data_IF_038217697049
#
_entry.id   IF_038217697049
#
_cell.length_a   1.000
_cell.length_b   1.000
_cell.length_c   1.000
_cell.angle_alpha   90.00
_cell.angle_beta   90.00
_cell.angle_gamma   90.00
#
_symmetry.space_group_name_H-M   'P 1'
#
loop_
_entity.id
_entity.type
_entity.pdbx_description
1 polymer ?
#
# COMPACT_ATOMS: atom_id res chain seq x y z
N UNK A 1 -16.60 10.79 12.68
CA UNK A 1 -15.71 10.87 11.63
C UNK A 1 -15.10 10.12 11.22
N UNK A 2 -14.95 10.21 9.64
CA UNK A 2 -14.09 9.16 9.49
C UNK A 2 -12.62 8.72 10.29
N UNK A 3 -11.96 9.97 10.20
CA UNK A 3 -10.81 9.73 11.05
C UNK A 3 -10.93 9.06 12.45
N UNK A 4 -11.80 9.53 13.42
CA UNK A 4 -12.17 8.79 14.28
C UNK A 4 -12.32 7.41 14.65
N UNK A 5 -13.19 6.77 13.62
CA UNK A 5 -13.58 5.21 13.21
C UNK A 5 -12.93 4.62 13.65
N UNK A 6 -11.41 5.19 12.00
CA UNK A 6 -10.50 4.33 11.70
C UNK A 6 -9.26 4.32 13.18
N UNK A 7 -9.17 5.55 13.91
CA UNK A 7 -8.48 5.07 14.82
C UNK A 7 -8.25 4.83 15.86
N UNK A 8 -9.90 4.16 16.25
CA UNK A 8 -10.70 3.30 16.97
C UNK A 8 -10.67 1.72 17.16
N UNK A 9 -10.58 1.73 15.66
CA UNK A 9 -10.36 0.44 14.79
C UNK A 9 -8.95 -0.22 15.21
N UNK A 10 -7.84 1.13 14.73
CA UNK A 10 -6.29 0.58 14.75
C UNK A 10 -5.71 -0.08 16.78
N UNK A 11 -7.06 0.74 17.64
CA UNK A 11 -6.55 0.59 18.55
C UNK A 11 -7.01 -1.29 19.42
N UNK A 12 -7.80 -1.36 17.99
CA UNK A 12 -8.52 -2.17 18.60
C UNK A 12 -8.05 -3.61 17.88
N UNK A 13 -7.41 -3.83 17.14
CA UNK A 13 -6.21 -5.02 16.17
C UNK A 13 -5.35 -5.62 17.60
N UNK A 14 -5.64 -6.34 18.10
CA UNK A 14 -5.60 -7.77 19.12
C UNK A 14 -3.86 -8.17 18.48
N UNK A 15 -4.11 -7.92 17.42
CA UNK A 15 -2.92 -9.11 16.74
C UNK A 15 -2.31 -8.16 16.09
N UNK A 16 -0.36 -9.06 15.68
CA UNK A 16 0.38 -8.80 14.68
C UNK A 16 -0.01 -8.85 13.15
N UNK A 17 -0.83 -8.20 12.38
CA UNK A 17 -0.64 -8.55 10.88
C UNK A 17 0.84 -9.41 10.54
N UNK A 18 0.66 -10.19 9.82
CA UNK A 18 2.13 -11.27 9.17
C UNK A 18 1.64 -11.39 7.74
N UNK A 19 2.56 -10.71 6.90
CA UNK A 19 2.07 -11.37 5.59
C UNK A 19 2.54 -12.65 5.41
N UNK A 20 3.21 -13.33 6.35
CA UNK A 20 3.66 -15.02 6.12
C UNK A 20 2.88 -15.52 7.19
N UNK A 21 1.67 -15.30 7.34
CA UNK A 21 0.36 -15.76 7.71
C UNK A 21 -0.89 -15.87 7.04
N UNK A 22 -1.53 -16.58 6.17
CA UNK A 22 -2.93 -16.70 5.49
C UNK A 22 -3.89 -15.83 6.74
N UNK A 23 -3.72 -16.54 7.86
CA UNK A 23 -5.08 -16.80 8.98
C UNK A 23 -5.13 -15.25 9.39
N UNK A 24 -3.71 -14.59 9.20
CA UNK A 24 -3.99 -13.15 9.66
C UNK A 24 -4.50 -11.89 9.08
N UNK A 25 -5.10 -12.77 8.08
CA UNK A 25 -5.41 -11.31 6.37
C UNK A 25 -6.57 -10.86 6.76
N UNK A 26 -7.83 -11.60 7.09
CA UNK A 26 -8.58 -11.54 7.32
C UNK A 26 -8.90 -10.23 8.31
N UNK A 27 -8.14 -9.90 8.93
CA UNK A 27 -8.20 -8.96 10.08
C UNK A 27 -6.97 -7.92 10.07
N UNK A 28 -6.64 -7.67 8.17
CA UNK A 28 -6.52 -6.52 7.75
C UNK A 28 -7.09 -5.61 7.36
N UNK A 29 -6.60 -4.45 7.51
CA UNK A 29 -7.71 -2.86 7.99
C UNK A 29 -8.86 -2.86 6.88
N UNK A 30 -9.40 -1.63 6.82
CA UNK A 30 -10.42 -1.02 5.85
C UNK A 30 -9.59 -0.76 5.05
N UNK A 31 -10.36 -1.13 3.86
CA UNK A 31 -9.05 -0.95 1.96
C UNK A 31 -7.89 -1.91 1.99
N UNK A 32 -8.22 -3.10 2.18
CA UNK A 32 -7.61 -4.36 2.44
C UNK A 32 -7.56 -4.95 0.90
N UNK A 33 -8.34 -4.59 0.10
CA UNK A 33 -8.76 -4.87 -1.24
C UNK A 33 -8.27 -3.71 -2.31
N UNK A 34 -7.71 -3.08 -1.40
CA UNK A 34 -7.29 -1.37 -2.15
C UNK A 34 -5.55 -1.60 -1.78
N UNK A 35 -5.22 -2.97 -1.55
CA UNK A 35 -3.73 -2.77 -0.69
C UNK A 35 -3.38 -1.91 0.03
N UNK A 36 -4.17 -1.61 0.94
CA UNK A 36 -3.61 0.02 1.94
C UNK A 36 -4.04 -1.15 3.16
N UNK A 37 -2.76 -0.86 3.83
CA UNK A 37 -2.44 -1.16 4.91
C UNK A 37 -2.03 -0.46 5.94
N UNK A 38 -3.32 0.56 6.97
CA UNK A 38 -3.20 1.03 7.81
C UNK A 38 -3.61 2.51 7.39
N UNK A 39 -3.68 3.41 8.18
CA UNK A 39 -3.55 4.87 7.79
C UNK A 39 -2.19 5.91 7.91
N UNK A 40 -1.51 5.36 8.71
CA UNK A 40 0.05 6.02 8.82
C UNK A 40 0.91 6.06 8.03
N UNK A 41 1.18 7.37 7.31
CA UNK A 41 2.26 6.89 6.16
C UNK A 41 3.07 6.45 6.69
N UNK A 42 4.49 5.88 6.10
CA UNK A 42 5.73 5.32 6.15
C UNK A 42 6.68 6.26 6.56
N UNK A 43 7.27 6.66 7.70
CA UNK A 43 8.36 7.40 8.84
C UNK A 43 9.30 6.53 8.86
N UNK A 44 10.38 6.40 7.67
CA UNK A 44 11.47 5.44 7.76
C UNK A 44 12.56 6.20 7.16
N UNK A 45 13.98 5.82 7.57
CA UNK A 45 14.77 6.11 6.61
C UNK A 45 15.04 5.80 5.41
N UNK A 46 14.66 4.19 5.55
CA UNK A 46 14.14 3.42 4.18
C UNK A 46 13.54 3.63 3.45
N UNK A 47 12.11 4.07 3.64
CA UNK A 47 11.26 4.85 2.92
C UNK A 47 11.47 5.50 2.15
N UNK A 48 12.17 6.90 2.58
CA UNK A 48 12.94 8.14 1.91
C UNK A 48 13.76 7.37 1.57
N UNK A 49 14.97 6.93 1.32
CA UNK A 49 15.93 6.19 0.85
C UNK A 49 15.47 5.73 -0.58
N UNK A 50 14.72 4.87 -0.62
CA UNK A 50 14.02 4.07 -1.32
C UNK A 50 13.19 5.20 -2.31
N UNK A 51 12.92 6.32 -2.20
CA UNK A 51 11.88 7.22 -2.88
C UNK A 51 13.02 8.33 -3.75
N UNK A 52 14.27 8.46 -2.52
CA UNK A 52 15.72 9.43 -3.66
C UNK A 52 16.54 8.52 -3.94
N UNK A 53 16.20 7.43 -3.99
CA UNK A 53 17.73 6.67 -4.89
C UNK A 53 17.52 7.13 -6.29
N UNK A 54 19.06 7.05 -6.91
CA UNK A 54 19.58 7.67 -8.17
C UNK A 54 18.82 7.80 -8.71
N UNK A 55 18.47 5.89 -9.65
CA UNK A 55 17.93 5.31 -10.22
C UNK A 55 15.90 5.83 -10.32
N UNK A 56 15.33 5.82 -9.46
CA UNK A 56 14.03 6.19 -9.41
C UNK A 56 14.09 8.40 -9.73
N UNK A 57 15.37 8.71 -9.05
CA UNK A 57 15.46 9.72 -9.50
C UNK A 57 15.60 10.02 -11.42
N UNK A 58 16.27 9.61 -11.87
CA UNK A 58 16.83 9.02 -13.27
C UNK A 58 15.73 8.55 -14.24
N UNK A 59 14.87 7.79 -13.75
CA UNK A 59 13.56 7.97 -14.49
C UNK A 59 12.35 8.69 -14.25
N UNK A 60 12.20 9.40 -13.07
CA UNK A 60 11.39 10.60 -13.09
C UNK A 60 11.83 11.38 -13.94
N UNK A 61 13.09 12.03 -13.92
CA UNK A 61 13.83 13.12 -14.47
C UNK A 61 13.60 12.94 -16.13
N UNK A 62 13.71 11.67 -16.47
CA UNK A 62 13.82 11.05 -17.81
C UNK A 62 12.13 11.22 -18.27
N UNK A 63 11.38 10.79 -17.50
CA UNK A 63 9.77 10.08 -17.84
C UNK A 63 8.89 11.54 -18.16
N UNK A 64 9.47 12.84 -16.78
CA UNK A 64 8.90 13.89 -16.95
C UNK A 64 9.46 15.25 -17.19
N UNK A 65 10.92 15.29 -18.07
CA UNK A 65 11.26 16.28 -18.36
C UNK A 65 11.75 16.85 -16.91
N UNK A 66 12.09 16.58 -15.97
CA UNK A 66 12.06 17.52 -15.02
C UNK A 66 13.15 16.95 -14.16
N UNK A 67 13.82 18.16 -13.14
CA UNK A 67 15.11 17.95 -12.63
C UNK A 67 14.73 18.09 -10.85
N UNK A 68 13.37 18.86 -10.60
CA UNK A 68 13.16 18.91 -9.40
C UNK A 68 12.39 17.74 -8.46
N UNK A 69 12.66 16.71 -8.49
CA UNK A 69 12.24 15.85 -7.68
C UNK A 69 11.16 15.95 -5.86
N UNK A 70 10.15 16.27 -5.95
CA UNK A 70 9.50 16.26 -4.77
C UNK A 70 9.05 14.96 -3.85
N UNK A 71 9.43 14.30 -3.00
CA UNK A 71 9.19 12.79 -2.39
C UNK A 71 8.05 13.35 -1.13
N UNK A 72 6.84 12.56 -2.07
CA UNK A 72 5.81 12.17 -0.94
C UNK A 72 6.24 10.93 -0.03
N UNK A 73 5.53 11.56 1.23
CA UNK A 73 5.30 10.60 2.33
C UNK A 73 4.37 9.39 2.53
N UNK A 74 4.46 8.21 2.27
CA UNK A 74 2.88 7.78 1.86
C UNK A 74 3.28 6.16 2.46
N UNK A 75 1.91 5.49 2.57
CA UNK A 75 1.88 3.99 3.12
C UNK A 75 2.75 3.24 1.93
N UNK A 76 2.79 1.90 3.00
CA UNK A 76 3.20 0.81 1.71
C UNK A 76 2.02 0.67 1.24
N UNK A 77 1.60 -0.21 0.26
CA UNK A 77 0.89 -1.17 -0.46
C UNK A 77 1.02 -2.65 -0.43
N UNK A 78 0.33 -3.62 0.64
CA UNK A 78 0.51 -5.33 0.42
C UNK A 78 -0.81 -5.74 -0.19
N UNK A 79 -0.54 -6.47 -1.35
CA UNK A 79 -1.64 -7.44 -1.92
C UNK A 79 -2.06 -8.73 -1.31
N UNK A 80 -3.44 -9.64 -0.82
CA UNK A 80 -3.10 -10.83 -0.54
C UNK A 80 -3.16 -11.49 -1.88
N UNK A 81 -2.30 -12.75 -1.56
CA UNK A 81 -2.41 -13.41 -3.01
C UNK A 81 -3.73 -14.30 -3.14
N UNK A 82 -4.70 -14.22 -4.52
CA UNK A 82 -6.39 -14.27 -4.19
C UNK A 82 -5.96 -16.30 -4.19
N UNK A 83 -5.30 -16.52 -5.45
CA UNK A 83 -5.18 -18.39 -5.56
C UNK A 83 -3.72 -18.87 -4.76
N UNK A 84 -3.99 -19.96 -4.57
CA UNK A 84 -2.78 -21.28 -4.12
C UNK A 84 -2.12 -20.41 -3.17
N UNK A 85 -2.98 -20.30 -1.94
CA UNK A 85 -2.88 -19.73 -0.76
C UNK A 85 -2.11 -20.72 0.32
N UNK A 86 -1.18 -21.31 0.60
CA UNK A 86 -1.10 -22.22 1.79
C UNK A 86 -1.50 -21.55 3.35
N UNK A 87 -2.75 -22.69 4.12
CA UNK A 87 -2.99 -22.26 4.96
C UNK A 87 -2.45 -23.03 5.63
N UNK A 88 -1.86 -22.73 7.18
CA UNK A 88 -1.94 -23.42 7.90
C UNK A 88 -2.66 -24.31 8.42
N UNK A 89 -3.12 -25.90 8.87
CA UNK A 89 -3.76 -26.56 9.63
C UNK A 89 -3.58 -27.17 10.76
N UNK A 90 -4.87 -27.49 11.56
CA UNK A 90 -4.67 -27.90 12.99
C UNK A 90 -3.99 -29.40 12.65
N UNK A 91 -2.19 -29.81 13.24
CA UNK A 91 -1.59 -30.72 13.48
C UNK A 91 -0.30 -30.26 12.09
N UNK A 92 0.15 -28.93 11.98
CA UNK A 92 1.13 -28.69 11.42
C UNK A 92 0.97 -29.12 9.64
N UNK A 93 0.12 -29.70 8.98
CA UNK A 93 -0.18 -30.02 7.80
C UNK A 93 -0.64 -28.11 7.37
N UNK A 94 -0.37 -28.22 5.70
CA UNK A 94 -0.86 -26.87 5.12
C UNK A 94 -2.26 -27.15 4.22
N UNK A 95 -3.19 -26.63 3.54
CA UNK A 95 -3.52 -26.97 2.30
C UNK A 95 -3.56 -25.51 1.15
N UNK A 96 -3.58 -25.63 0.33
CA UNK A 96 -3.73 -24.99 -0.92
C UNK A 96 -5.66 -24.53 -0.81
N UNK A 97 -5.40 -23.29 -0.71
CA UNK A 97 -6.79 -22.52 -0.95
C UNK A 97 -6.89 -20.86 -2.20
N UNK A 98 -8.40 -21.22 -2.27
CA UNK A 98 -8.36 -19.89 -2.86
C UNK A 98 -9.21 -18.84 -2.35
N UNK A 99 -9.38 -17.19 -2.24
CA UNK A 99 -9.67 -15.91 -1.78
C UNK A 99 -10.28 -15.39 -2.27
N UNK A 100 -11.15 -15.28 -3.69
CA UNK A 100 -11.61 -14.27 -4.93
C UNK A 100 -11.82 -12.82 -3.77
N UNK A 101 -12.71 -13.29 -2.84
CA UNK A 101 -12.48 -11.99 -2.16
C UNK A 101 -11.58 -11.08 -1.27
N UNK A 102 -10.41 -11.53 -1.76
CA UNK A 102 -9.35 -10.68 -1.56
C UNK A 102 -8.96 -9.73 -2.95
N UNK A 103 -9.50 -10.22 -3.58
CA UNK A 103 -9.64 -9.33 -4.98
C UNK A 103 -9.79 -8.35 -5.19
N UNK A 104 -8.88 -7.40 -6.22
CA UNK A 104 -8.83 -5.52 -5.61
C UNK A 104 -10.30 -5.65 -6.42
N UNK A 105 -10.85 -4.13 -5.77
CA UNK A 105 -11.70 -3.65 -6.36
C UNK A 105 -11.64 -2.92 -7.47
N UNK A 106 -12.40 -2.89 -8.38
CA UNK A 106 -12.00 -2.42 -9.93
C UNK A 106 -11.72 -0.77 -9.89
N UNK A 107 -10.31 -0.98 -10.69
CA UNK A 107 -9.13 0.36 -11.03
C UNK A 107 -8.15 0.15 -9.67
N UNK A 108 -7.08 0.68 -10.73
CA UNK A 108 -6.13 1.27 -9.59
C UNK A 108 -5.93 2.83 -8.78
N UNK A 109 -6.12 2.46 -7.70
CA UNK A 109 -6.01 3.86 -7.10
C UNK A 109 -5.08 4.74 -7.14
N UNK A 110 -5.06 5.90 -7.57
CA UNK A 110 -3.78 6.84 -7.85
C UNK A 110 -4.09 8.11 -7.16
N UNK A 111 -3.37 7.81 -5.98
CA UNK A 111 -3.71 8.77 -4.99
C UNK A 111 -3.01 10.03 -5.31
N UNK A 112 -2.01 10.13 -6.78
CA UNK A 112 -1.79 11.59 -7.18
C UNK A 112 -1.58 11.19 -8.78
N UNK A 113 -2.16 12.04 -9.04
CA UNK A 113 -1.46 12.63 -10.40
C UNK A 113 -0.58 13.19 -10.87
N UNK A 114 0.57 13.16 -11.30
CA UNK A 114 1.59 13.66 -11.83
C UNK A 114 2.01 14.85 -12.73
N UNK A 115 0.78 14.41 -13.69
CA UNK A 115 0.59 15.43 -14.79
C UNK A 115 -0.06 16.88 -14.45
N UNK A 116 -1.14 16.40 -13.40
CA UNK A 116 -1.63 17.62 -12.75
C UNK A 116 -0.83 18.75 -11.95
N UNK A 117 0.20 18.50 -11.10
CA UNK A 117 1.33 19.11 -10.89
C UNK A 117 2.14 19.96 -11.71
N UNK A 118 2.26 18.99 -12.72
CA UNK A 118 3.54 19.66 -14.02
C UNK A 118 2.32 20.56 -14.78
N UNK A 119 0.85 20.22 -15.04
CA UNK A 119 0.13 21.38 -16.00
C UNK A 119 -0.41 22.34 -15.11
N UNK A 120 -0.37 22.40 -13.53
CA UNK A 120 -0.33 23.79 -12.75
C UNK A 120 0.41 24.65 -12.73
N UNK A 121 2.03 24.10 -12.92
CA UNK A 121 2.95 24.85 -12.84
C UNK A 121 2.97 25.81 -13.92
N UNK A 122 2.85 24.69 -15.41
CA UNK A 122 3.09 25.44 -16.54
C UNK A 122 2.44 26.93 -17.06
N UNK A 123 0.69 26.40 -16.08
CA UNK A 123 -0.18 27.22 -16.32
C UNK A 123 -0.48 28.61 -15.75
N UNK A 124 0.99 28.46 -14.41
CA UNK A 124 1.15 29.54 -13.44
C UNK A 124 0.34 29.25 -11.77
N UNK A 125 -0.46 28.49 -11.90
CA UNK A 125 -1.67 28.28 -10.80
C UNK A 125 -0.75 27.31 -9.51
#
# INVERSE_FOLDING_TARGET
DYVEDFSRKRKAAKHTVSRNDPRTWDEWLPMANEGILGSDPVWTETSLSIRQHPKVYEVFANLLGESELMVNHDRYGLFRPTEDVEVPCKGGTSKTDSFPQWTTWWNVHLDLNPWSYLEDRDYGL
#
